data_IF_234511878016
#
_entry.id   IF_234511878016
#
_cell.length_a   1.000
_cell.length_b   1.000
_cell.length_c   1.000
_cell.angle_alpha   90.00
_cell.angle_beta   90.00
_cell.angle_gamma   90.00
#
_symmetry.space_group_name_H-M   'P 1'
#
loop_
_entity.id
_entity.type
_entity.pdbx_description
1 polymer ?
#
# COMPACT_ATOMS: atom_id res chain seq x y z
N UNK A 1 -6.59 6.97 -0.50
CA UNK A 1 -5.02 7.73 -0.51
C UNK A 1 -3.66 6.75 -0.63
N UNK A 2 -3.03 7.58 -1.56
CA UNK A 2 -1.83 6.69 -1.51
C UNK A 2 0.00 7.45 -1.72
N UNK A 3 0.96 7.75 -1.07
CA UNK A 3 1.92 8.25 -0.36
C UNK A 3 2.75 7.53 -0.41
N UNK A 4 4.39 7.94 -0.85
CA UNK A 4 5.24 7.38 -0.76
C UNK A 4 6.18 8.06 -0.04
N UNK A 5 7.54 7.73 0.58
CA UNK A 5 8.75 8.78 0.52
C UNK A 5 9.95 7.27 1.07
N UNK A 6 10.78 8.12 1.25
CA UNK A 6 12.01 7.29 1.35
C UNK A 6 12.71 7.31 2.50
N UNK A 7 12.32 8.28 3.49
CA UNK A 7 12.78 8.22 4.60
C UNK A 7 11.79 7.50 5.49
N UNK A 8 10.40 6.56 5.34
CA UNK A 8 9.73 5.98 5.68
C UNK A 8 9.93 4.60 5.77
N UNK A 9 9.87 3.62 7.02
CA UNK A 9 10.30 2.59 7.58
C UNK A 9 8.84 2.06 7.42
N UNK A 10 8.81 0.49 6.33
CA UNK A 10 7.65 -0.60 6.86
C UNK A 10 7.45 -1.22 7.30
N UNK A 11 8.24 -0.81 8.77
CA UNK A 11 7.43 -1.58 10.28
C UNK A 11 6.54 -0.59 10.91
N UNK A 12 6.53 0.91 10.58
CA UNK A 12 5.66 1.72 11.07
C UNK A 12 4.49 1.65 9.93
N UNK A 13 4.47 1.54 9.37
CA UNK A 13 3.70 2.01 7.73
C UNK A 13 2.42 1.73 8.22
N UNK A 14 2.10 0.57 8.96
CA UNK A 14 1.03 0.18 8.62
C UNK A 14 0.39 0.59 10.15
N UNK A 15 0.86 0.67 11.34
CA UNK A 15 -0.02 1.64 12.32
C UNK A 15 0.05 2.65 11.90
N UNK A 16 0.44 3.89 11.50
CA UNK A 16 -0.08 5.24 10.76
C UNK A 16 -0.88 5.53 9.55
N UNK A 17 -0.81 4.10 8.89
CA UNK A 17 -2.06 3.94 7.71
C UNK A 17 -3.56 3.09 8.35
N UNK A 18 -3.58 2.71 9.61
CA UNK A 18 -4.33 2.53 10.36
C UNK A 18 -5.33 4.13 10.93
N UNK A 19 -3.87 4.91 11.65
CA UNK A 19 -4.90 5.89 12.13
C UNK A 19 -5.44 6.88 11.23
N UNK A 20 -4.61 6.63 10.13
CA UNK A 20 -5.18 7.77 9.04
C UNK A 20 -6.51 7.35 8.13
N UNK A 21 -6.68 5.54 8.12
CA UNK A 21 -8.02 5.34 7.83
C UNK A 21 -9.09 5.52 8.72
N UNK A 22 -8.73 5.43 9.97
CA UNK A 22 -9.70 5.72 11.25
C UNK A 22 -10.10 7.55 11.32
N UNK A 23 -9.18 8.45 11.30
CA UNK A 23 -9.40 9.73 10.93
C UNK A 23 -9.89 10.17 9.45
N UNK A 24 -9.60 9.75 8.51
CA UNK A 24 -10.14 9.99 7.19
C UNK A 24 -11.45 9.54 6.73
N UNK A 25 -11.70 8.23 7.09
CA UNK A 25 -12.36 6.91 6.34
C UNK A 25 -11.88 6.66 5.11
N UNK A 26 -11.08 6.42 4.32
CA UNK A 26 -10.82 6.13 3.06
C UNK A 26 -9.83 5.33 2.98
N UNK A 27 -9.36 4.28 2.02
CA UNK A 27 -8.46 3.50 2.11
C UNK A 27 -7.46 4.25 1.82
N UNK A 28 -6.21 3.66 2.71
CA UNK A 28 -4.64 4.24 2.77
C UNK A 28 -3.84 3.27 2.49
N UNK A 29 -2.76 3.56 1.54
CA UNK A 29 -1.71 2.48 1.26
C UNK A 29 -0.31 3.78 1.02
N UNK A 30 0.49 3.63 2.13
CA UNK A 30 1.89 4.12 2.39
C UNK A 30 2.97 3.31 2.21
N UNK A 31 4.01 3.97 1.36
CA UNK A 31 5.20 2.96 0.70
C UNK A 31 6.10 3.70 1.61
N UNK A 32 7.17 2.89 1.90
CA UNK A 32 8.47 3.19 1.74
C UNK A 32 9.47 3.09 0.54
N UNK A 33 9.82 4.19 -0.32
CA UNK A 33 10.29 3.96 -1.42
C UNK A 33 12.14 4.08 -0.96
N UNK A 34 12.40 2.55 -1.77
CA UNK A 34 13.61 2.68 -1.86
C UNK A 34 14.06 2.35 -3.10
N UNK A 35 15.65 2.45 -3.11
CA UNK A 35 15.82 2.94 -4.38
C UNK A 35 15.93 1.63 -5.63
N UNK A 36 15.59 0.29 -5.47
CA UNK A 36 15.26 -0.79 -6.36
C UNK A 36 14.11 -1.46 -6.01
N UNK A 37 13.61 -1.50 -4.86
CA UNK A 37 12.69 -2.51 -4.40
C UNK A 37 11.99 -0.87 -3.46
N UNK A 38 10.37 -1.18 -3.72
CA UNK A 38 9.50 -0.13 -2.52
C UNK A 38 8.97 -1.10 -1.34
N UNK A 39 8.43 -0.97 -0.61
CA UNK A 39 7.47 -1.51 0.51
C UNK A 39 6.22 -0.71 1.27
N UNK A 40 5.06 -1.85 0.80
CA UNK A 40 3.53 -0.81 1.43
C UNK A 40 3.22 -1.49 2.47
N UNK A 41 2.14 -0.84 2.93
CA UNK A 41 1.26 -1.42 3.75
C UNK A 41 0.38 -0.16 3.61
N UNK A 42 -0.84 -1.16 3.66
CA UNK A 42 -2.37 -0.85 2.82
C UNK A 42 -3.35 -1.35 4.26
N UNK A 43 -4.02 -0.16 4.35
CA UNK A 43 -5.20 -0.08 5.35
C UNK A 43 -6.61 0.05 5.08
N UNK A 44 -7.38 -0.62 5.43
CA UNK A 44 -9.09 -0.40 4.59
C UNK A 44 -9.91 0.30 5.24
N UNK A 45 -11.23 0.00 4.75
CA UNK A 45 -12.45 0.27 5.45
C UNK A 45 -13.51 -0.81 5.23
N UNK A 46 -14.21 -1.19 5.65
CA UNK A 46 -15.08 -2.72 6.06
C UNK A 46 -15.59 -3.39 4.65
N UNK A 47 -15.92 -1.78 4.26
CA UNK A 47 -16.95 -2.17 2.80
C UNK A 47 -15.74 -2.08 1.76
N UNK A 48 -14.36 -2.27 1.97
CA UNK A 48 -13.60 -1.97 0.51
C UNK A 48 -11.96 -3.47 0.76
N UNK A 49 -12.04 -3.66 -0.13
CA UNK A 49 -11.45 -5.42 -0.09
C UNK A 49 -9.90 -4.78 -0.81
N UNK A 50 -9.08 -3.92 0.40
CA UNK A 50 -7.60 -4.08 -0.13
C UNK A 50 -6.76 -5.44 -0.75
N UNK A 51 -6.85 -6.38 -0.32
CA UNK A 51 -6.24 -7.51 -0.89
C UNK A 51 -6.79 -7.95 -2.76
N UNK A 52 -8.23 -7.68 -2.36
CA UNK A 52 -8.70 -7.87 -4.27
C UNK A 52 -8.41 -6.27 -5.17
N UNK A 53 -8.11 -5.16 -4.56
CA UNK A 53 -7.49 -4.39 -5.14
C UNK A 53 -6.17 -4.74 -5.51
N UNK A 54 -5.18 -4.76 -4.39
CA UNK A 54 -4.03 -5.43 -4.56
C UNK A 54 -3.60 -6.67 -5.87
N UNK A 55 -4.31 -7.38 -5.58
CA UNK A 55 -4.67 -8.25 -6.90
C UNK A 55 -4.52 -8.33 -8.14
N UNK A 56 -5.63 -7.07 -8.28
CA UNK A 56 -5.32 -6.14 -9.89
C UNK A 56 -4.25 -5.94 -10.25
N UNK A 57 -3.94 -5.31 -9.42
CA UNK A 57 -2.19 -5.23 -9.43
C UNK A 57 -1.27 -6.15 -9.61
N UNK A 58 -0.93 -7.12 -9.66
CA UNK A 58 -0.38 -8.42 -8.99
C UNK A 58 0.71 -8.43 -10.49
N UNK A 59 0.86 -8.25 -11.36
CA UNK A 59 1.99 -7.69 -12.53
C UNK A 59 2.82 -6.53 -12.21
N UNK A 60 2.01 -5.81 -10.93
CA UNK A 60 3.29 -4.89 -10.82
C UNK A 60 4.27 -4.78 -9.31
N UNK A 61 3.42 -6.29 -8.46
CA UNK A 61 4.20 -6.44 -7.47
C UNK A 61 4.74 -7.60 -7.26
N UNK A 62 5.95 -7.55 -6.17
CA UNK A 62 6.98 -8.73 -6.51
C UNK A 62 5.95 -9.87 -5.42
N UNK A 63 5.59 -9.02 -4.42
CA UNK A 63 4.60 -10.21 -3.85
C UNK A 63 3.67 -9.11 -2.88
N UNK A 64 2.63 -9.51 -2.49
CA UNK A 64 1.44 -8.93 -1.65
C UNK A 64 0.60 -10.49 -0.85
N UNK A 65 0.37 -10.02 0.07
CA UNK A 65 -0.07 -10.26 1.25
C UNK A 65 -1.65 -9.92 2.22
N UNK A 66 -2.44 -10.46 2.77
CA UNK A 66 -2.98 -9.55 3.84
C UNK A 66 -4.60 -10.13 3.64
N UNK A 67 -5.32 -9.52 4.28
CA UNK A 67 -6.83 -9.40 4.99
C UNK A 67 -7.63 -8.50 4.20
N UNK A 68 -8.57 -8.77 3.81
CA UNK A 68 -9.79 -7.47 3.68
C UNK A 68 -9.28 -6.13 4.16
N UNK A 69 -8.76 -5.73 5.47
CA UNK A 69 -8.49 -4.75 5.93
C UNK A 69 -7.08 -4.08 6.07
N UNK A 70 -6.44 -5.00 5.48
CA UNK A 70 -5.01 -4.96 5.90
C UNK A 70 -4.10 -5.49 5.24
N UNK A 71 -3.29 -5.18 4.34
CA UNK A 71 -2.22 -5.90 3.62
C UNK A 71 -0.42 -4.88 3.43
N UNK A 72 0.26 -5.98 3.08
CA UNK A 72 1.48 -5.99 2.92
C UNK A 72 2.01 -6.21 1.40
N UNK A 73 2.79 -5.50 0.62
CA UNK A 73 2.64 -5.60 -0.43
C UNK A 73 5.02 -4.90 -0.89
N UNK A 74 5.44 -5.33 -2.06
CA UNK A 74 6.74 -4.90 -2.43
C UNK A 74 6.21 -5.14 -4.09
N UNK A 75 6.91 -4.36 -4.91
CA UNK A 75 7.08 -3.78 -6.09
C UNK A 75 8.53 -3.22 -6.00
N UNK A 76 8.79 -3.57 -7.55
CA UNK A 76 10.25 -2.61 -8.01
C UNK A 76 9.55 -1.06 -8.14
N UNK A 77 11.09 -0.35 -7.82
CA UNK A 77 10.82 1.16 -7.63
C UNK A 77 10.18 1.54 -8.75
N UNK A 78 11.03 1.19 -9.84
CA UNK A 78 10.30 2.04 -11.17
C UNK A 78 8.52 1.55 -11.40
N UNK A 79 8.25 0.49 -11.09
CA UNK A 79 6.90 0.13 -11.10
C UNK A 79 5.57 1.02 -10.33
N UNK A 80 6.25 2.08 -9.75
CA UNK A 80 5.55 2.87 -8.34
C UNK A 80 5.23 3.92 -8.76
N UNK A 81 4.99 4.16 -10.00
CA UNK A 81 3.92 5.40 -10.76
C UNK A 81 2.87 4.88 -11.24
N UNK A 82 3.31 3.43 -12.38
CA UNK A 82 2.20 2.87 -12.86
C UNK A 82 1.09 2.37 -11.62
N UNK A 83 1.98 1.96 -10.86
CA UNK A 83 1.29 0.78 -9.51
C UNK A 83 0.19 2.24 -8.74
N UNK A 84 0.49 3.29 -8.50
CA UNK A 84 -0.28 4.69 -8.10
C UNK A 84 -1.46 4.89 -8.93
N UNK A 85 -0.80 4.85 -10.23
CA UNK A 85 -2.30 5.32 -11.35
C UNK A 85 -3.37 4.58 -11.31
N UNK A 86 -2.89 2.74 -11.22
CA UNK A 86 -3.98 1.87 -11.36
C UNK A 86 -4.26 2.00 -9.89
N UNK A 87 -4.48 2.20 -9.29
CA UNK A 87 -4.64 1.53 -7.36
C UNK A 87 -5.67 3.62 -7.14
N UNK A 88 -5.45 4.33 -7.77
CA UNK A 88 -6.15 5.77 -7.73
C UNK A 88 -7.44 5.75 -8.39
#
# INVERSE_FOLDING_TARGET
MILAHPDWSAAVLGLVAGRLVDEFYRPVILIEKGNQESKGAARSIENFNITTALSKCSKLLIQFGGHKEAAGFSLETKNLENFKEKMS
#
